data_IF_482826814841
#
_entry.id   IF_482826814841
#
_cell.length_a   1.000
_cell.length_b   1.000
_cell.length_c   1.000
_cell.angle_alpha   90.00
_cell.angle_beta   90.00
_cell.angle_gamma   90.00
#
_symmetry.space_group_name_H-M   'P 1'
#
loop_
_entity.id
_entity.type
_entity.pdbx_description
1 polymer ?
#
# COMPACT_ATOMS: atom_id res chain seq x y z
N UNK A 1 17.43 6.32 8.90
CA UNK A 1 18.26 7.40 9.02
C UNK A 1 17.26 8.95 8.60
N UNK A 2 17.77 9.79 9.01
CA UNK A 2 17.03 10.92 8.86
C UNK A 2 17.56 11.62 7.15
N UNK A 3 16.50 12.13 6.49
CA UNK A 3 16.38 12.52 4.87
C UNK A 3 16.23 13.85 4.22
N UNK A 4 16.86 14.41 3.69
CA UNK A 4 16.10 15.82 2.95
C UNK A 4 14.83 15.45 1.84
N UNK A 5 13.84 16.46 1.87
CA UNK A 5 12.86 16.23 1.36
C UNK A 5 13.05 17.31 0.37
N UNK A 6 14.07 18.08 -0.13
CA UNK A 6 14.32 18.87 -0.71
C UNK A 6 15.96 19.08 -1.29
N UNK A 7 16.51 19.52 -2.39
CA UNK A 7 17.30 19.73 -3.27
C UNK A 7 17.91 21.05 -2.83
N UNK A 8 19.11 20.90 -1.91
CA UNK A 8 19.69 22.15 -1.34
C UNK A 8 20.92 21.81 -0.56
N UNK A 9 20.91 22.28 0.73
CA UNK A 9 22.28 22.13 1.75
C UNK A 9 21.76 21.39 2.84
N UNK A 10 22.24 20.76 3.67
CA UNK A 10 22.39 20.06 5.05
C UNK A 10 22.46 21.50 5.35
N UNK A 11 22.13 21.41 7.12
CA UNK A 11 23.03 22.53 7.29
C UNK A 11 22.47 22.49 9.32
N UNK A 12 23.42 22.99 9.71
CA UNK A 12 22.50 23.53 11.26
C UNK A 12 22.04 24.08 11.60
N UNK A 13 20.55 24.20 11.89
CA UNK A 13 19.67 25.70 12.18
C UNK A 13 20.24 26.41 12.63
N UNK A 14 21.17 26.41 13.67
CA UNK A 14 21.59 27.40 14.24
C UNK A 14 22.51 28.50 13.55
N UNK A 15 23.11 27.71 12.44
CA UNK A 15 23.99 28.76 11.96
C UNK A 15 23.34 29.31 10.61
N UNK A 16 22.25 28.92 10.54
CA UNK A 16 21.45 29.57 9.17
C UNK A 16 20.36 30.62 10.56
N UNK A 17 20.23 30.46 11.72
CA UNK A 17 19.21 31.44 12.62
C UNK A 17 19.04 32.81 12.21
N UNK A 18 18.07 33.34 11.67
CA UNK A 18 17.55 34.53 11.36
C UNK A 18 18.17 35.44 10.10
N UNK A 19 18.72 34.06 9.15
CA UNK A 19 18.84 34.21 7.88
C UNK A 19 17.47 34.88 6.71
N UNK A 20 18.11 35.94 6.30
CA UNK A 20 16.92 36.57 5.28
C UNK A 20 17.50 36.92 4.16
N UNK A 21 17.04 37.45 3.04
CA UNK A 21 17.54 37.65 1.95
C UNK A 21 18.17 39.23 2.17
N UNK A 22 18.03 40.01 3.27
CA UNK A 22 19.26 41.48 3.05
C UNK A 22 19.96 41.18 4.14
N UNK A 23 19.60 39.88 5.36
CA UNK A 23 20.84 39.10 5.91
C UNK A 23 21.34 37.97 5.71
N UNK A 24 22.30 37.35 4.80
CA UNK A 24 22.08 36.05 4.48
C UNK A 24 23.25 35.38 5.54
N UNK A 25 22.84 33.92 6.04
CA UNK A 25 23.89 33.36 6.46
C UNK A 25 25.06 32.87 5.33
N UNK A 26 26.21 32.71 5.52
CA UNK A 26 27.46 32.78 5.07
C UNK A 26 28.37 31.57 5.35
N UNK A 27 27.98 30.19 5.04
CA UNK A 27 28.74 28.99 4.87
C UNK A 27 29.69 28.78 4.25
N UNK A 28 30.48 27.39 4.80
CA UNK A 28 31.51 27.16 3.78
C UNK A 28 30.91 25.43 3.06
N UNK A 29 30.32 25.37 1.79
CA UNK A 29 30.40 24.41 1.51
C UNK A 29 31.53 23.31 1.50
N UNK A 30 31.24 22.24 2.66
CA UNK A 30 32.06 21.18 2.75
C UNK A 30 32.54 19.70 1.77
N UNK A 31 31.22 19.91 1.25
CA UNK A 31 31.38 18.68 0.08
C UNK A 31 29.82 18.02 -0.63
N UNK A 32 29.82 16.99 -0.87
CA UNK A 32 28.14 16.47 -1.42
C UNK A 32 27.78 15.42 -0.83
N UNK A 33 26.37 14.95 -0.34
CA UNK A 33 25.77 14.13 0.06
C UNK A 33 25.60 13.23 -0.53
N UNK A 34 26.72 11.77 -0.77
CA UNK A 34 26.22 10.75 -1.71
C UNK A 34 24.94 10.13 -2.08
N UNK A 35 24.22 10.06 -3.18
CA UNK A 35 22.48 9.28 -3.19
C UNK A 35 23.17 7.83 -2.53
N UNK A 36 22.11 7.02 -1.84
CA UNK A 36 22.49 6.00 -1.26
C UNK A 36 23.39 5.43 -0.58
N UNK A 37 24.19 5.94 -0.43
CA UNK A 37 24.94 5.27 0.91
C UNK A 37 25.15 7.06 1.83
N UNK A 38 25.80 6.16 3.42
CA UNK A 38 26.04 7.51 4.17
C UNK A 38 26.77 8.24 3.95
N UNK A 39 26.77 9.23 4.03
CA UNK A 39 28.05 10.49 4.15
C UNK A 39 28.66 10.42 4.81
N UNK A 40 30.15 10.60 4.39
CA UNK A 40 31.44 10.64 5.63
C UNK A 40 31.91 11.69 6.21
N UNK A 41 31.02 12.76 5.77
CA UNK A 41 30.99 14.33 6.14
C UNK A 41 30.29 14.23 7.22
N UNK A 42 30.98 15.52 8.37
CA UNK A 42 30.62 15.88 9.37
C UNK A 42 30.81 17.60 9.36
N UNK A 43 29.29 18.24 9.57
CA UNK A 43 29.46 19.34 10.01
C UNK A 43 29.68 20.28 10.97
N UNK A 44 30.75 21.03 10.83
CA UNK A 44 31.26 21.59 11.76
C UNK A 44 30.28 23.17 11.79
N UNK A 45 30.34 24.28 13.02
CA UNK A 45 30.00 25.29 12.77
C UNK A 45 30.36 26.09 11.16
N UNK A 46 29.08 26.70 10.87
CA UNK A 46 29.75 27.89 9.94
C UNK A 46 30.01 26.72 8.56
N UNK A 47 29.50 25.44 8.55
CA UNK A 47 29.67 24.24 7.68
C UNK A 47 28.35 23.87 6.89
N UNK A 48 28.54 23.29 5.41
CA UNK A 48 27.11 23.03 4.66
C UNK A 48 27.34 21.76 3.84
N UNK A 49 27.01 20.79 3.39
CA UNK A 49 26.89 20.06 2.45
C UNK A 49 25.39 20.21 1.09
N UNK A 50 26.13 19.97 0.04
CA UNK A 50 24.89 19.77 -0.75
C UNK A 50 24.25 18.66 -0.16
N UNK A 51 23.06 18.29 -1.00
CA UNK A 51 22.03 17.39 -0.54
C UNK A 51 20.97 17.58 -1.24
N UNK A 52 20.54 16.12 -1.91
CA UNK A 52 19.17 16.05 -2.50
C UNK A 52 18.12 15.42 -2.24
N UNK A 53 16.77 15.48 -2.43
CA UNK A 53 15.72 15.14 -2.45
C UNK A 53 15.95 13.21 -2.10
N UNK A 54 15.58 13.02 -0.55
CA UNK A 54 16.04 11.27 -0.25
C UNK A 54 17.17 11.18 -0.16
N UNK A 55 18.45 12.09 0.15
CA UNK A 55 19.72 12.08 0.56
C UNK A 55 19.75 11.56 2.18
N UNK A 56 20.49 11.13 3.04
CA UNK A 56 20.94 10.83 4.21
C UNK A 56 21.49 12.01 4.59
N UNK A 57 21.24 12.53 5.68
CA UNK A 57 21.50 13.97 6.01
C UNK A 57 23.28 13.70 6.86
N UNK A 58 24.31 14.50 6.80
CA UNK A 58 25.18 14.16 7.38
C UNK A 58 25.29 14.27 8.69
N UNK A 59 26.61 13.29 9.44
CA UNK A 59 26.27 14.39 11.23
C UNK A 59 26.71 15.87 11.47
N UNK A 60 25.90 16.11 12.23
CA UNK A 60 25.94 17.59 12.39
C UNK A 60 24.88 18.12 11.80
N UNK A 61 24.42 17.86 10.69
CA UNK A 61 23.09 18.60 10.55
C UNK A 61 21.72 18.10 10.90
N UNK A 62 20.77 19.35 10.78
CA UNK A 62 19.61 19.08 11.58
C UNK A 62 18.54 19.63 10.54
N UNK A 63 18.86 20.16 9.65
CA UNK A 63 18.03 20.61 8.89
C UNK A 63 18.05 20.86 6.96
N UNK A 64 17.42 21.26 5.99
CA UNK A 64 18.16 20.83 5.12
C UNK A 64 17.72 22.93 4.49
N UNK A 65 18.27 23.86 3.68
CA UNK A 65 18.08 24.69 3.30
C UNK A 65 17.91 24.44 1.59
N UNK A 66 16.51 24.61 1.27
CA UNK A 66 16.31 24.37 -0.33
C UNK A 66 17.21 25.25 -0.99
N UNK A 67 17.48 24.69 -2.38
CA UNK A 67 18.31 25.38 -3.44
C UNK A 67 18.28 26.65 -3.62
N UNK A 68 16.99 27.10 -3.83
CA UNK A 68 16.13 28.55 -3.99
C UNK A 68 16.43 29.35 -3.39
N UNK A 69 16.80 29.11 -2.20
CA UNK A 69 17.64 30.22 -0.95
C UNK A 69 18.62 30.22 -0.64
N UNK A 70 19.37 29.73 -1.41
CA UNK A 70 20.84 29.87 -1.75
C UNK A 70 21.62 30.46 -2.97
N UNK A 71 22.90 30.86 -2.81
CA UNK A 71 23.48 31.58 -3.96
C UNK A 71 25.12 31.79 -3.17
N UNK A 72 25.93 31.17 -4.79
CA UNK A 72 27.45 31.41 -4.62
C UNK A 72 28.26 32.13 -4.19
N UNK A 73 28.86 32.39 -3.22
CA UNK A 73 29.86 33.53 -2.72
C UNK A 73 30.99 33.47 -2.35
N UNK A 74 31.48 32.53 -3.76
CA UNK A 74 32.64 32.42 -3.63
C UNK A 74 33.34 30.80 -4.82
N UNK A 75 34.81 31.03 -4.41
CA UNK A 75 35.01 28.85 -4.90
C UNK A 75 33.99 28.13 -3.78
N UNK A 76 34.02 28.32 -2.66
CA UNK A 76 33.75 26.96 -1.58
C UNK A 76 32.55 27.98 -0.25
N UNK A 77 32.25 29.04 -0.63
CA UNK A 77 31.09 29.56 -0.09
C UNK A 77 29.94 29.98 -0.83
N UNK A 78 28.42 29.97 0.22
CA UNK A 78 27.59 29.47 -0.29
C UNK A 78 26.49 30.97 1.07
N UNK A 79 25.84 31.62 0.45
CA UNK A 79 24.79 32.36 1.09
C UNK A 79 23.54 31.88 1.10
N UNK A 80 23.02 31.91 2.46
CA UNK A 80 21.82 31.32 2.06
C UNK A 80 20.73 31.81 3.03
N UNK A 81 19.41 32.38 2.29
CA UNK A 81 19.19 33.42 2.45
C UNK A 81 17.67 32.78 3.87
N UNK A 82 17.70 31.85 4.07
CA UNK A 82 16.26 31.35 5.05
C UNK A 82 16.58 30.71 5.85
N UNK A 83 16.16 31.11 7.33
CA UNK A 83 15.97 30.68 8.44
C UNK A 83 15.61 29.36 8.23
N UNK A 84 15.90 28.02 9.10
CA UNK A 84 15.35 27.01 9.21
C UNK A 84 15.06 26.61 10.37
N UNK A 85 14.08 26.03 11.20
CA UNK A 85 14.41 25.07 12.66
C UNK A 85 14.79 23.85 12.49
N UNK A 86 15.23 23.30 13.56
CA UNK A 86 15.76 21.96 13.51
C UNK A 86 14.42 20.72 13.10
N UNK A 87 14.86 19.92 12.38
CA UNK A 87 13.64 19.11 11.19
C UNK A 87 12.78 19.80 9.98
N UNK A 88 13.26 20.86 9.95
CA UNK A 88 12.50 21.52 8.62
C UNK A 88 13.27 21.16 7.42
N UNK A 89 12.77 20.57 6.39
CA UNK A 89 12.82 19.99 5.21
C UNK A 89 13.57 18.44 5.55
N UNK A 90 13.47 17.60 6.65
CA UNK A 90 13.65 16.57 6.79
C UNK A 90 13.02 15.39 7.57
N UNK A 91 12.96 14.51 6.83
CA UNK A 91 11.92 13.53 7.43
C UNK A 91 12.78 12.32 8.06
N UNK A 92 12.34 12.23 9.62
CA UNK A 92 13.45 11.99 10.81
C UNK A 92 13.56 10.81 10.80
N UNK A 93 13.93 9.48 11.34
CA UNK A 93 14.23 8.05 10.87
C UNK A 93 12.69 7.76 11.52
N UNK A 94 12.04 7.88 12.25
CA UNK A 94 10.93 7.63 12.91
C UNK A 94 9.38 8.25 12.43
N UNK A 95 9.71 8.91 11.82
CA UNK A 95 8.45 9.74 11.15
C UNK A 95 7.33 8.59 10.42
N UNK A 96 7.95 7.76 9.67
CA UNK A 96 7.31 6.61 9.07
C UNK A 96 6.48 6.13 10.10
N UNK A 97 7.37 5.17 10.85
CA UNK A 97 6.82 4.44 11.82
C UNK A 97 8.12 4.17 12.81
N UNK A 98 8.33 4.17 13.93
CA UNK A 98 8.91 3.94 15.44
C UNK A 98 9.11 2.62 15.48
N UNK A 99 10.57 2.02 15.93
CA UNK A 99 10.48 0.28 15.52
C UNK A 99 9.35 -0.07 17.41
N UNK A 100 8.38 -1.09 16.35
CA UNK A 100 8.15 -1.75 17.54
C UNK A 100 6.34 -0.98 17.49
N UNK A 101 5.54 -0.39 16.66
CA UNK A 101 4.82 0.27 16.02
C UNK A 101 4.09 -0.91 15.20
N UNK A 102 2.63 -1.05 15.57
CA UNK A 102 1.86 -1.77 14.84
C UNK A 102 1.83 -1.22 13.49
N UNK A 103 2.33 -1.87 12.66
CA UNK A 103 1.73 -1.61 10.92
C UNK A 103 0.17 -1.74 10.73
N UNK A 104 0.01 -2.96 10.97
CA UNK A 104 -1.56 -3.56 10.36
C UNK A 104 -1.96 -4.27 11.46
N UNK A 105 -3.42 -4.06 11.79
CA UNK A 105 -3.93 -4.85 12.87
C UNK A 105 -4.38 -6.49 12.23
N UNK A 106 -4.17 -7.26 12.52
CA UNK A 106 -4.98 -8.59 12.49
C UNK A 106 -6.96 -8.50 11.93
N UNK A 107 -6.76 -9.36 10.99
CA UNK A 107 -8.06 -9.06 10.21
C UNK A 107 -8.61 -8.17 9.26
N UNK A 108 -7.80 -7.21 8.82
CA UNK A 108 -7.84 -6.37 7.70
C UNK A 108 -7.70 -6.37 7.17
N UNK A 109 -8.40 -6.52 5.60
CA UNK A 109 -8.44 -6.84 4.48
C UNK A 109 -6.59 -6.05 3.93
N UNK A 110 -6.09 -6.24 2.96
CA UNK A 110 -4.89 -5.56 3.15
C UNK A 110 -5.52 -5.01 1.85
N UNK A 111 -4.80 -3.78 1.36
CA UNK A 111 -4.86 -3.00 0.11
C UNK A 111 -3.72 -2.91 -0.53
N UNK A 112 -3.53 -2.16 -1.79
CA UNK A 112 -2.51 -1.89 -2.19
C UNK A 112 -1.51 -1.05 -1.55
N UNK A 113 -1.69 -0.25 -1.08
CA UNK A 113 -1.20 0.43 -0.02
C UNK A 113 -0.46 0.10 1.14
N UNK A 114 -0.99 -0.90 1.73
CA UNK A 114 -0.75 -2.01 2.63
C UNK A 114 0.39 -2.58 2.43
N UNK A 115 0.78 -3.15 0.88
CA UNK A 115 1.28 -3.79 0.66
C UNK A 115 2.45 -3.34 0.39
N UNK A 116 2.44 -1.74 0.15
CA UNK A 116 3.61 -1.09 -0.21
C UNK A 116 4.29 -0.76 1.18
N UNK A 117 3.67 -0.51 2.58
CA UNK A 117 3.66 -0.33 3.67
C UNK A 117 4.74 -1.04 4.12
N UNK A 118 4.31 -2.81 3.98
CA UNK A 118 5.32 -3.61 4.65
C UNK A 118 6.38 -4.11 3.42
N UNK A 119 6.26 -3.82 1.56
CA UNK A 119 7.24 -3.57 1.33
C UNK A 119 8.76 -2.79 1.88
N UNK A 120 7.88 -1.21 1.96
CA UNK A 120 8.83 -0.56 2.96
C UNK A 120 10.12 -0.66 4.17
N UNK A 121 9.21 -1.67 4.90
CA UNK A 121 9.69 -1.95 6.15
C UNK A 121 10.32 -3.85 5.62
N UNK A 122 10.75 -4.10 4.53
CA UNK A 122 11.02 -5.17 3.77
C UNK A 122 10.03 -6.85 4.39
N UNK A 123 9.35 -6.39 4.78
CA UNK A 123 8.53 -7.56 5.12
C UNK A 123 8.25 -8.48 3.77
N UNK A 124 8.66 -9.42 3.46
CA UNK A 124 8.26 -10.14 2.08
C UNK A 124 7.14 -11.11 2.13
N UNK A 125 7.01 -11.90 3.61
CA UNK A 125 6.06 -12.85 3.75
C UNK A 125 5.02 -12.18 5.14
N UNK A 126 4.20 -12.49 4.90
CA UNK A 126 2.95 -11.94 6.17
C UNK A 126 1.94 -13.23 5.71
N UNK A 127 1.00 -13.54 7.17
CA UNK A 127 0.21 -14.97 7.30
C UNK A 127 -1.06 -13.74 6.87
N UNK A 128 -2.31 -14.54 5.60
CA UNK A 128 -3.28 -13.96 5.36
C UNK A 128 -4.23 -15.58 6.04
N UNK A 129 -5.30 -14.87 5.81
CA UNK A 129 -6.61 -15.87 5.81
C UNK A 129 -6.62 -16.48 4.19
N UNK A 130 -6.60 -17.62 4.13
CA UNK A 130 -6.79 -18.05 2.63
C UNK A 130 -8.53 -17.96 2.01
N UNK A 131 -8.59 -17.65 0.97
CA UNK A 131 -9.46 -17.19 -0.12
C UNK A 131 -10.77 -18.32 0.63
N UNK A 132 -11.94 -18.23 0.86
CA UNK A 132 -12.69 -18.91 1.17
C UNK A 132 -13.40 -19.87 -0.17
N UNK A 133 -13.87 -21.40 -0.57
CA UNK A 133 -13.72 -22.19 -1.58
C UNK A 133 -15.81 -22.29 -1.20
N UNK A 134 -16.02 -21.46 -2.55
CA UNK A 134 -17.62 -21.42 -2.59
C UNK A 134 -18.05 -21.93 -3.63
N UNK A 135 -19.11 -22.83 -3.61
CA UNK A 135 -19.40 -23.80 -4.60
C UNK A 135 -21.12 -23.43 -4.79
N UNK A 136 -21.50 -23.15 -6.20
CA UNK A 136 -22.52 -22.28 -6.44
C UNK A 136 -23.62 -23.88 -7.26
N UNK A 137 -24.51 -23.86 -6.60
CA UNK A 137 -25.67 -24.98 -6.92
C UNK A 137 -26.52 -24.41 -7.55
N UNK A 138 -27.18 -24.60 -8.75
CA UNK A 138 -28.74 -23.71 -9.13
C UNK A 138 -29.64 -25.31 -9.17
N UNK A 139 -30.98 -25.14 -8.58
CA UNK A 139 -31.88 -26.21 -8.78
C UNK A 139 -33.05 -25.33 -9.44
N UNK A 140 -33.99 -26.53 -10.05
CA UNK A 140 -34.97 -26.11 -10.67
C UNK A 140 -35.15 -27.29 -12.24
N UNK A 141 -36.20 -27.70 -12.75
CA UNK A 141 -36.54 -28.65 -13.33
C UNK A 141 -37.09 -27.48 -14.71
N UNK A 142 -36.85 -26.06 -14.49
CA UNK A 142 -37.75 -25.16 -15.50
C UNK A 142 -36.02 -24.85 -16.04
N UNK A 143 -34.82 -24.66 -15.57
CA UNK A 143 -33.29 -24.33 -15.38
C UNK A 143 -32.72 -25.02 -16.09
N UNK A 144 -32.06 -23.95 -17.73
CA UNK A 144 -31.50 -25.20 -18.02
C UNK A 144 -30.10 -24.13 -18.25
N UNK A 145 -29.02 -24.48 -18.21
CA UNK A 145 -27.79 -24.02 -19.15
C UNK A 145 -27.65 -22.66 -20.06
N UNK A 146 -26.97 -21.64 -19.35
CA UNK A 146 -27.09 -20.62 -20.52
C UNK A 146 -26.94 -21.03 -22.19
N UNK A 147 -25.87 -21.65 -22.51
CA UNK A 147 -25.59 -22.44 -23.86
C UNK A 147 -26.68 -22.90 -24.60
N UNK A 148 -27.93 -23.63 -23.38
CA UNK A 148 -28.87 -23.86 -24.48
C UNK A 148 -30.06 -22.86 -24.84
N UNK A 149 -30.44 -23.17 -25.88
CA UNK A 149 -31.76 -22.42 -26.32
C UNK A 149 -33.05 -23.14 -25.57
N UNK A 150 -33.09 -22.09 -24.59
CA UNK A 150 -34.81 -22.49 -23.65
C UNK A 150 -36.04 -22.74 -24.34
N UNK A 151 -36.24 -23.82 -24.33
CA UNK A 151 -37.75 -24.82 -24.79
C UNK A 151 -38.72 -23.67 -24.20
N UNK A 152 -40.21 -23.77 -24.09
CA UNK A 152 -41.49 -23.15 -23.94
C UNK A 152 -41.57 -23.62 -22.70
N UNK A 153 -41.36 -22.68 -21.48
CA UNK A 153 -41.77 -23.24 -19.83
C UNK A 153 -40.67 -23.16 -19.08
N UNK A 154 -39.30 -22.73 -20.05
CA UNK A 154 -38.09 -23.22 -19.66
C UNK A 154 -36.87 -21.30 -19.43
N UNK A 155 -36.21 -21.37 -18.65
CA UNK A 155 -35.41 -20.67 -18.24
C UNK A 155 -33.69 -20.78 -17.94
N UNK A 156 -33.11 -19.63 -18.81
CA UNK A 156 -31.81 -20.14 -18.65
C UNK A 156 -30.88 -19.49 -17.01
N UNK A 157 -29.99 -20.63 -16.79
CA UNK A 157 -29.62 -20.59 -15.40
C UNK A 157 -28.64 -18.94 -14.89
N UNK A 158 -29.42 -18.46 -14.69
CA UNK A 158 -28.76 -16.45 -14.54
C UNK A 158 -27.77 -16.71 -13.09
N UNK A 159 -28.69 -17.31 -12.51
CA UNK A 159 -28.38 -16.95 -10.70
C UNK A 159 -27.09 -17.22 -10.22
N UNK A 160 -26.51 -18.84 -10.96
CA UNK A 160 -25.26 -19.66 -10.57
C UNK A 160 -24.25 -18.19 -11.60
N UNK A 161 -24.85 -17.35 -12.81
CA UNK A 161 -23.23 -16.36 -12.80
C UNK A 161 -23.18 -15.39 -12.05
N UNK A 162 -24.69 -14.50 -11.63
CA UNK A 162 -24.39 -14.06 -10.72
C UNK A 162 -23.71 -13.33 -9.45
N UNK A 163 -24.13 -14.81 -9.15
CA UNK A 163 -23.81 -15.32 -7.76
C UNK A 163 -22.28 -15.95 -7.80
N UNK A 164 -22.00 -16.21 -8.22
CA UNK A 164 -20.23 -16.68 -8.65
C UNK A 164 -19.61 -15.70 -8.70
N UNK A 165 -20.39 -14.64 -9.09
CA UNK A 165 -19.79 -13.32 -9.49
C UNK A 165 -19.74 -12.01 -8.18
N UNK A 166 -20.42 -11.89 -7.76
CA UNK A 166 -20.47 -12.04 -6.69
C UNK A 166 -19.48 -12.27 -5.52
N UNK A 167 -19.76 -13.56 -5.26
CA UNK A 167 -18.64 -14.08 -4.50
C UNK A 167 -16.85 -13.89 -5.04
N UNK A 168 -16.94 -14.05 -6.43
CA UNK A 168 -15.33 -13.39 -6.73
C UNK A 168 -15.24 -12.24 -5.80
N UNK A 169 -16.52 -11.37 -6.77
CA UNK A 169 -16.04 -9.95 -5.67
C UNK A 169 -15.59 -9.64 -4.83
N UNK A 170 -16.39 -10.82 -3.69
CA UNK A 170 -16.08 -11.21 -2.50
C UNK A 170 -14.82 -11.32 -1.77
N UNK A 171 -13.95 -11.92 -2.93
CA UNK A 171 -12.79 -12.74 -2.95
C UNK A 171 -12.40 -13.57 -2.47
N UNK A 172 -13.48 -14.84 -2.67
CA UNK A 172 -13.66 -16.27 -2.95
C UNK A 172 -13.29 -16.58 -4.17
N UNK A 173 -12.74 -18.03 -3.70
CA UNK A 173 -12.47 -19.18 -5.21
C UNK A 173 -13.80 -19.27 -5.29
N UNK A 174 -14.13 -19.40 -6.68
CA UNK A 174 -15.80 -19.76 -6.31
C UNK A 174 -15.79 -20.82 -7.60
N UNK A 175 -16.82 -21.72 -7.34
CA UNK A 175 -17.00 -22.84 -8.30
C UNK A 175 -18.65 -22.88 -8.89
N UNK A 176 -18.57 -22.79 -10.42
CA UNK A 176 -20.47 -23.28 -10.61
C UNK A 176 -20.81 -24.45 -10.63
N UNK A 177 -21.14 -25.09 -9.63
CA UNK A 177 -21.44 -26.58 -9.45
C UNK A 177 -22.25 -27.46 -10.40
N UNK A 178 -22.95 -26.59 -10.80
CA UNK A 178 -23.91 -26.97 -12.43
C UNK A 178 -25.64 -27.05 -11.38
N UNK A 179 -26.18 -27.66 -12.66
CA UNK A 179 -27.49 -27.75 -12.47
C UNK A 179 -28.09 -29.16 -11.80
N UNK A 180 -28.98 -28.99 -10.42
CA UNK A 180 -29.26 -30.27 -10.17
C UNK A 180 -30.90 -30.41 -10.25
N UNK A 181 -31.75 -31.64 -10.47
CA UNK A 181 -32.94 -31.50 -10.48
C UNK A 181 -33.64 -30.95 -9.24
N UNK A 182 -35.37 -30.89 -9.09
CA UNK A 182 -35.90 -30.64 -7.53
C UNK A 182 -36.18 -32.15 -7.50
N UNK A 183 -34.64 -33.02 -6.83
CA UNK A 183 -35.47 -33.98 -6.43
C UNK A 183 -34.25 -34.23 -5.24
N UNK A 184 -34.53 -34.20 -3.80
CA UNK A 184 -34.02 -33.92 -2.56
C UNK A 184 -32.91 -34.92 -2.36
N UNK A 185 -33.17 -36.38 -3.12
CA UNK A 185 -31.75 -37.22 -2.84
C UNK A 185 -30.73 -36.83 -3.70
N UNK A 186 -30.92 -36.21 -4.77
CA UNK A 186 -30.07 -35.71 -5.70
C UNK A 186 -28.86 -34.72 -5.03
N UNK A 187 -30.26 -33.59 -4.89
CA UNK A 187 -29.62 -32.71 -4.26
C UNK A 187 -28.56 -32.89 -3.00
N UNK A 188 -28.70 -33.69 -2.47
CA UNK A 188 -28.39 -34.02 -1.08
C UNK A 188 -27.19 -34.57 -1.25
N UNK A 189 -27.04 -35.93 -2.34
CA UNK A 189 -25.63 -36.20 -2.15
C UNK A 189 -24.88 -35.09 -2.63
N UNK A 190 -25.28 -34.48 -3.85
CA UNK A 190 -24.14 -33.10 -4.55
C UNK A 190 -23.85 -32.15 -3.24
N UNK A 191 -24.79 -31.72 -2.55
CA UNK A 191 -23.93 -30.82 -1.72
C UNK A 191 -22.95 -31.27 -0.50
N UNK A 192 -23.18 -32.65 -0.06
CA UNK A 192 -22.39 -33.70 0.60
C UNK A 192 -21.36 -34.01 -0.17
N UNK A 193 -21.23 -34.22 -0.96
CA UNK A 193 -19.90 -34.46 -2.55
C UNK A 193 -19.12 -32.82 -2.34
N UNK A 194 -19.52 -31.56 -1.97
CA UNK A 194 -19.00 -30.16 -2.31
C UNK A 194 -18.66 -29.66 -0.94
N UNK A 195 -19.35 -30.23 0.22
CA UNK A 195 -18.75 -29.88 1.47
C UNK A 195 -17.78 -30.81 1.55
N UNK A 196 -17.22 -31.33 1.15
CA UNK A 196 -15.28 -31.93 1.48
C UNK A 196 -14.45 -31.25 0.90
N UNK A 197 -14.81 -30.22 0.24
CA UNK A 197 -13.89 -29.63 -0.72
C UNK A 197 -14.11 -27.97 -0.53
N UNK A 198 -15.14 -27.25 0.14
CA UNK A 198 -15.60 -26.09 -0.10
C UNK A 198 -16.31 -25.45 1.21
N UNK A 199 -15.99 -24.31 1.36
CA UNK A 199 -16.18 -23.93 3.08
C UNK A 199 -17.37 -23.30 3.23
N UNK A 200 -18.17 -23.19 1.80
CA UNK A 200 -19.76 -22.27 1.24
C UNK A 200 -20.29 -23.10 0.45
N UNK A 201 -21.56 -23.44 0.41
CA UNK A 201 -22.65 -23.76 -0.48
C UNK A 201 -23.53 -23.03 -1.00
N UNK A 202 -23.55 -22.39 -1.81
CA UNK A 202 -24.98 -21.46 -2.12
C UNK A 202 -25.85 -22.03 -3.26
N UNK A 203 -26.70 -22.54 -2.85
CA UNK A 203 -28.16 -23.12 -3.95
C UNK A 203 -29.10 -22.20 -4.05
N UNK A 204 -29.23 -21.70 -5.40
CA UNK A 204 -30.34 -21.04 -5.80
C UNK A 204 -31.26 -22.13 -6.53
N UNK A 205 -32.02 -21.64 -6.27
CA UNK A 205 -33.73 -22.40 -6.41
C UNK A 205 -35.03 -22.29 -5.63
N UNK A 206 -35.77 -22.82 -5.98
CA UNK A 206 -37.25 -23.26 -5.11
C UNK A 206 -37.51 -21.91 -4.23
N UNK A 207 -38.35 -21.43 -5.17
CA UNK A 207 -39.18 -20.51 -4.50
C UNK A 207 -40.44 -20.79 -3.70
N UNK A 208 -41.31 -21.83 -4.08
CA UNK A 208 -42.40 -21.69 -4.16
C UNK A 208 -42.64 -23.12 -3.21
N UNK A 209 -42.98 -23.09 -2.31
CA UNK A 209 -43.48 -24.39 -1.10
C UNK A 209 -44.49 -25.39 -2.02
N UNK A 210 -43.42 -26.41 -2.72
CA UNK A 210 -44.24 -27.43 -2.94
C UNK A 210 -44.93 -28.08 -2.65
N UNK A 211 -46.54 -27.69 -3.09
CA UNK A 211 -47.58 -28.56 -3.08
C UNK A 211 -47.53 -30.06 -2.59
#
# INVERSE_FOLDING_TARGET
FDRATVDGYAVRARDVFGAQEGNPALVECVGDCPMGAAPSIILHEGQTARILTGGMLPEGADCAVMVEYSRPAGSNMVELTRSQAPGDNVILRDDDAAAGTLLLAAGRRLRPQDIGLLAAFGLTEVAVQRSPRVAVVSTGDEVVPIEDTPPPGKIRDVNAHSIAALCRGAGAQTLRAGLVRDDAGELAARLAALAVEHDVIVVSGGSSAGM
#
